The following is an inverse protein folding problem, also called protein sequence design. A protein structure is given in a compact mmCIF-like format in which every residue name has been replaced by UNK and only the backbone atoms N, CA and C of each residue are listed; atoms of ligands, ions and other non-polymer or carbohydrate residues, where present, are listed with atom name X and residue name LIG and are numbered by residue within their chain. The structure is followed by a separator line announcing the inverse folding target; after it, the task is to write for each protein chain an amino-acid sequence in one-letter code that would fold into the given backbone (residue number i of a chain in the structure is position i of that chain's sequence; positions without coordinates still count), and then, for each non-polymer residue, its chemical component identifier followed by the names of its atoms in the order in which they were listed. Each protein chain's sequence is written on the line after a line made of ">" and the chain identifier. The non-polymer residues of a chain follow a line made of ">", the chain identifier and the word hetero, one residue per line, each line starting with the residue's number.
data_IF_073705160381
#
_entry.id   IF_073705160381
#
_cell.length_a   1.000
_cell.length_b   1.000
_cell.length_c   1.000
_cell.angle_alpha   90.00
_cell.angle_beta   90.00
_cell.angle_gamma   90.00
#
_symmetry.space_group_name_H-M   'P 1'
#
loop_
_entity.id
_entity.type
_entity.pdbx_description
1 polymer ?
#
# COMPACT_ATOMS: atom_id res chain seq x y z
N UNK A 1 -11.60 21.69 -16.59
CA UNK A 1 -12.09 20.76 -16.65
C UNK A 1 -13.83 20.95 -17.35
N UNK A 2 -14.16 19.70 -18.22
CA UNK A 2 -15.45 19.88 -18.54
C UNK A 2 -16.49 18.29 -18.17
N UNK A 3 -16.79 18.46 -18.07
CA UNK A 3 -18.64 17.46 -17.61
C UNK A 3 -18.95 16.45 -19.19
N UNK A 4 -18.78 14.97 -18.95
CA UNK A 4 -18.83 14.75 -20.34
C UNK A 4 -19.57 12.95 -19.91
N UNK A 5 -19.90 12.40 -20.51
CA UNK A 5 -20.27 10.69 -20.38
C UNK A 5 -19.33 10.18 -21.13
N UNK A 6 -19.17 8.58 -20.21
CA UNK A 6 -18.59 7.52 -20.83
C UNK A 6 -19.29 7.16 -22.20
N UNK A 7 -18.90 5.56 -22.45
CA UNK A 7 -19.56 4.71 -23.33
C UNK A 7 -20.61 3.86 -22.80
N UNK A 8 -20.74 4.01 -21.26
CA UNK A 8 -22.32 3.63 -20.39
C UNK A 8 -23.27 4.79 -20.48
N UNK A 9 -22.55 6.17 -20.74
CA UNK A 9 -24.11 7.01 -20.78
C UNK A 9 -23.69 7.58 -19.00
N UNK A 10 -22.73 7.27 -18.31
CA UNK A 10 -22.95 7.69 -17.27
C UNK A 10 -21.73 9.27 -16.72
N UNK A 11 -21.76 9.93 -16.07
CA UNK A 11 -21.28 11.59 -16.30
C UNK A 11 -19.71 11.47 -15.75
N UNK A 12 -18.80 11.80 -16.04
CA UNK A 12 -17.75 11.91 -15.61
C UNK A 12 -16.87 13.06 -15.84
N UNK A 13 -16.16 13.77 -14.84
CA UNK A 13 -15.24 14.97 -14.50
C UNK A 13 -14.34 15.03 -15.43
N UNK A 14 -13.80 15.54 -16.27
CA UNK A 14 -12.34 15.47 -16.94
C UNK A 14 -11.80 17.14 -16.93
N UNK A 15 -10.74 16.89 -16.38
CA UNK A 15 -9.51 17.97 -16.40
C UNK A 15 -9.71 18.53 -17.56
N UNK A 16 -8.20 19.42 -17.10
CA UNK A 16 -7.34 19.67 -18.51
C UNK A 16 -5.87 19.86 -17.99
N UNK A 17 -4.88 20.42 -18.40
CA UNK A 17 -3.27 20.45 -18.03
C UNK A 17 -3.38 21.62 -17.44
N UNK A 18 -3.66 22.03 -16.37
CA UNK A 18 -3.68 23.01 -15.59
C UNK A 18 -4.24 22.61 -14.01
N UNK A 19 -3.61 23.29 -12.75
CA UNK A 19 -3.95 22.78 -11.88
C UNK A 19 -5.42 23.39 -11.58
N UNK A 20 -6.09 21.82 -10.67
CA UNK A 20 -7.23 22.15 -11.02
C UNK A 20 -8.34 21.83 -9.36
N UNK A 21 -8.97 22.00 -8.36
CA UNK A 21 -9.86 22.04 -7.36
C UNK A 21 -11.29 21.31 -7.78
N UNK A 22 -11.43 20.16 -7.50
CA UNK A 22 -12.51 19.60 -7.54
C UNK A 22 -13.19 18.65 -5.93
N UNK A 23 -14.31 19.58 -5.42
CA UNK A 23 -14.98 18.83 -4.38
C UNK A 23 -16.24 17.89 -4.59
N UNK A 24 -16.70 16.87 -4.31
CA UNK A 24 -17.47 16.42 -4.33
C UNK A 24 -18.22 15.74 -3.01
N UNK A 25 -17.63 16.17 -1.77
CA UNK A 25 -18.17 15.89 -0.53
C UNK A 25 -19.09 16.98 -0.04
N UNK A 26 -19.46 17.31 -0.86
CA UNK A 26 -21.22 18.57 -0.99
C UNK A 26 -22.06 18.50 -2.02
N UNK A 27 -21.67 17.52 -3.12
CA UNK A 27 -22.28 17.33 -4.05
C UNK A 27 -23.47 17.27 -4.27
N UNK A 28 -24.29 16.45 -3.28
CA UNK A 28 -25.27 16.20 -3.08
C UNK A 28 -25.93 17.24 -1.95
N UNK A 29 -25.46 17.70 -1.81
CA UNK A 29 -26.55 19.49 -1.42
C UNK A 29 -26.81 20.87 -2.09
N UNK A 30 -24.93 20.74 -3.61
CA UNK A 30 -25.36 21.82 -4.65
C UNK A 30 -25.96 21.31 -6.01
N UNK A 31 -26.27 20.30 -6.43
CA UNK A 31 -26.98 19.50 -7.32
C UNK A 31 -28.22 18.83 -7.28
N UNK A 32 -29.00 18.80 -5.68
CA UNK A 32 -30.11 18.63 -5.79
C UNK A 32 -30.84 17.78 -5.75
N UNK A 33 -29.82 16.52 -5.26
CA UNK A 33 -30.31 14.93 -5.42
C UNK A 33 -29.96 14.09 -6.54
N UNK A 34 -28.71 14.85 -7.31
CA UNK A 34 -28.47 13.76 -8.49
C UNK A 34 -27.77 12.87 -7.43
N UNK A 35 -27.98 11.44 -7.42
CA UNK A 35 -27.61 10.71 -6.23
C UNK A 35 -26.15 9.97 -7.46
N UNK A 36 -25.76 10.31 -8.30
CA UNK A 36 -25.47 9.67 -9.68
C UNK A 36 -24.12 10.67 -9.73
N UNK A 37 -23.33 11.24 -8.99
CA UNK A 37 -22.53 12.27 -9.43
C UNK A 37 -21.12 11.11 -10.02
N UNK A 38 -20.03 12.18 -10.79
CA UNK A 38 -19.38 11.51 -11.90
C UNK A 38 -18.94 10.04 -11.45
N UNK A 39 -18.72 8.92 -12.13
CA UNK A 39 -18.43 7.75 -12.10
C UNK A 39 -16.52 8.01 -11.83
N UNK A 40 -15.91 8.63 -12.16
CA UNK A 40 -14.98 9.14 -11.85
C UNK A 40 -14.67 10.42 -12.14
N UNK A 41 -13.24 11.27 -11.37
CA UNK A 41 -12.80 12.24 -12.17
C UNK A 41 -11.62 11.96 -12.73
N UNK A 42 -11.27 12.45 -13.82
CA UNK A 42 -9.97 12.42 -14.86
C UNK A 42 -9.39 13.52 -14.64
N UNK A 43 -8.25 14.18 -13.80
CA UNK A 43 -7.28 14.67 -14.31
C UNK A 43 -5.97 14.24 -15.19
N UNK A 44 -5.79 15.73 -16.27
CA UNK A 44 -4.94 15.24 -17.19
C UNK A 44 -3.63 15.78 -16.90
N UNK A 45 -2.99 16.99 -16.41
CA UNK A 45 -2.40 17.19 -15.76
C UNK A 45 -2.44 18.60 -15.02
N UNK A 46 -1.21 19.20 -14.48
CA UNK A 46 -0.84 20.05 -13.24
C UNK A 46 -1.17 19.79 -11.75
N UNK A 47 -0.76 20.39 -10.85
CA UNK A 47 -1.11 19.97 -9.29
C UNK A 47 -2.56 20.18 -8.77
N UNK A 48 -3.14 18.79 -8.91
CA UNK A 48 -4.69 19.26 -8.80
C UNK A 48 -4.91 18.69 -7.17
N UNK A 49 -6.08 18.48 -6.50
CA UNK A 49 -6.53 18.73 -5.68
C UNK A 49 -8.06 18.39 -5.46
N UNK A 50 -8.71 16.91 -5.04
CA UNK A 50 -9.42 15.98 -5.57
C UNK A 50 -10.33 15.63 -4.35
N UNK A 51 -11.16 15.94 -3.68
CA UNK A 51 -12.07 15.55 -2.88
C UNK A 51 -13.43 14.42 -3.33
N UNK A 52 -13.11 13.65 -2.85
CA UNK A 52 -14.67 12.60 -3.59
C UNK A 52 -15.96 13.12 -2.38
N UNK A 53 -16.94 12.13 -2.88
CA UNK A 53 -18.00 11.87 -1.93
C UNK A 53 -17.97 11.04 -0.76
N UNK A 54 -19.47 10.55 -0.68
CA UNK A 54 -19.91 9.49 0.31
C UNK A 54 -20.28 8.64 0.04
N UNK A 55 -19.75 8.40 -1.93
CA UNK A 55 -20.23 7.04 -2.56
C UNK A 55 -18.66 6.96 -3.06
N UNK A 56 -18.46 5.16 -3.20
CA UNK A 56 -17.49 4.95 -4.16
C UNK A 56 -17.04 5.85 -5.37
N UNK A 57 -15.97 6.11 -5.56
CA UNK A 57 -15.11 7.22 -6.44
C UNK A 57 -13.83 6.46 -7.42
N UNK A 58 -14.17 7.20 -8.70
CA UNK A 58 -13.19 6.84 -9.30
C UNK A 58 -12.31 7.83 -9.95
N UNK A 59 -10.94 8.02 -9.53
CA UNK A 59 -10.14 9.34 -9.19
C UNK A 59 -8.82 8.61 -10.24
N UNK A 60 -8.30 9.66 -10.89
CA UNK A 60 -7.29 9.29 -11.42
C UNK A 60 -6.47 11.17 -11.66
N UNK A 61 -5.21 11.48 -11.20
CA UNK A 61 -4.24 12.49 -11.02
C UNK A 61 -3.51 12.57 -11.92
N UNK A 62 -3.06 11.67 -12.61
CA UNK A 62 -2.19 11.21 -13.98
C UNK A 62 -0.78 12.59 -13.95
N UNK A 63 -0.82 13.16 -14.24
CA UNK A 63 0.21 14.21 -14.44
C UNK A 63 0.41 15.01 -13.25
N UNK A 64 1.58 15.39 -12.22
CA UNK A 64 1.37 16.63 -11.66
C UNK A 64 1.60 16.33 -9.74
N UNK A 65 1.81 17.01 -8.65
CA UNK A 65 1.81 16.92 -7.63
C UNK A 65 0.19 16.90 -6.86
N UNK A 66 0.06 15.42 -6.77
CA UNK A 66 -1.61 15.05 -6.90
C UNK A 66 -2.23 15.18 -5.35
N UNK A 67 -3.06 15.80 -4.58
CA UNK A 67 -3.72 15.96 -3.66
C UNK A 67 -5.18 15.03 -3.43
N UNK A 68 -5.40 13.82 -3.53
CA UNK A 68 -6.66 13.01 -4.04
C UNK A 68 -6.90 12.54 -2.32
N UNK A 69 -8.28 12.72 -1.92
CA UNK A 69 -8.62 11.84 -0.43
C UNK A 69 -10.58 11.22 -1.32
N UNK A 70 -10.94 9.83 -1.13
CA UNK A 70 -11.58 9.50 -1.36
C UNK A 70 -12.78 9.77 -0.87
N UNK A 71 -12.80 9.87 0.63
CA UNK A 71 -13.79 10.35 1.03
C UNK A 71 -14.17 8.84 2.44
N UNK A 72 -15.77 8.79 1.92
CA UNK A 72 -16.44 7.90 1.89
C UNK A 72 -16.93 6.89 1.07
N UNK A 73 -16.85 5.54 0.86
CA UNK A 73 -17.68 4.81 -0.27
C UNK A 73 -16.20 3.72 -0.50
N UNK A 74 -16.20 2.71 -0.85
CA UNK A 74 -15.25 1.68 -1.59
C UNK A 74 -14.51 2.43 -2.80
N UNK A 75 -13.70 3.51 -2.57
CA UNK A 75 -12.60 3.95 -3.87
C UNK A 75 -12.13 3.32 -4.41
N UNK A 76 -11.56 3.93 -5.41
CA UNK A 76 -10.42 3.58 -6.16
C UNK A 76 -9.89 4.93 -7.20
N UNK A 77 -8.30 5.27 -6.29
CA UNK A 77 -7.84 6.18 -6.29
C UNK A 77 -6.21 5.68 -6.94
N UNK A 78 -5.89 6.82 -8.46
CA UNK A 78 -4.37 6.83 -8.64
C UNK A 78 -4.32 8.07 -8.85
N UNK A 79 -2.81 8.21 -8.26
CA UNK A 79 -1.81 9.36 -8.10
C UNK A 79 -1.35 9.51 -9.48
N UNK A 80 -0.58 8.57 -9.95
CA UNK A 80 -0.14 8.82 -11.79
C UNK A 80 1.53 8.92 -11.27
N UNK A 81 1.72 9.91 -11.73
CA UNK A 81 3.24 10.54 -11.72
C UNK A 81 3.88 11.81 -11.13
N UNK A 82 4.82 12.14 -10.83
CA UNK A 82 5.51 12.51 -9.77
C UNK A 82 4.31 12.51 -8.06
N UNK A 83 5.14 13.36 -7.44
CA UNK A 83 5.00 13.28 -6.20
C UNK A 83 3.32 13.16 -5.38
N UNK A 84 2.38 12.53 -5.11
CA UNK A 84 1.75 12.36 -4.95
C UNK A 84 0.87 12.36 -3.37
N UNK A 85 -0.53 12.76 -3.08
CA UNK A 85 -0.70 13.12 -1.90
C UNK A 85 -1.95 12.00 -2.00
N UNK A 86 -2.10 10.70 -1.59
CA UNK A 86 -3.69 9.67 -1.81
C UNK A 86 -3.75 9.40 -0.42
N UNK A 87 -5.26 9.60 -0.01
CA UNK A 87 -6.12 9.28 1.37
C UNK A 87 -7.81 8.62 0.66
N UNK A 88 -7.17 7.24 0.82
CA UNK A 88 -8.11 6.54 1.30
C UNK A 88 -10.15 6.92 1.42
N UNK A 89 -9.98 6.64 2.89
CA UNK A 89 -10.83 7.66 3.87
C UNK A 89 -11.90 6.08 4.25
N UNK A 90 -13.45 6.33 4.86
CA UNK A 90 -13.86 5.37 4.89
C UNK A 90 -14.12 4.13 4.14
N UNK A 91 -13.97 3.17 4.41
CA UNK A 91 -14.01 1.71 3.14
C UNK A 91 -13.32 0.92 2.74
N UNK A 92 -13.36 0.09 1.72
CA UNK A 92 -12.07 -0.70 1.12
C UNK A 92 -11.35 -0.28 0.42
N UNK A 93 -11.04 0.75 -0.20
CA UNK A 93 -10.16 1.16 -1.08
C UNK A 93 -9.17 0.67 -1.96
N UNK A 94 -8.99 1.01 -3.33
CA UNK A 94 -7.53 0.89 -3.47
C UNK A 94 -6.79 1.88 -4.03
N UNK A 95 -5.53 2.19 -3.77
CA UNK A 95 -5.21 2.95 -3.91
C UNK A 95 -3.54 2.97 -4.31
N UNK A 96 -3.56 3.58 -5.64
CA UNK A 96 -2.08 3.60 -6.90
C UNK A 96 -1.51 4.61 -6.76
N UNK A 97 -0.53 5.13 -5.64
CA UNK A 97 0.68 5.96 -6.19
C UNK A 97 1.35 6.26 -7.39
N UNK A 98 1.87 5.33 -7.65
CA UNK A 98 1.97 5.30 -9.59
C UNK A 98 3.77 5.57 -9.80
N UNK A 99 4.16 6.56 -10.12
CA UNK A 99 5.17 6.98 -10.09
C UNK A 99 6.19 8.06 -9.24
N UNK A 100 7.42 7.57 -9.00
CA UNK A 100 7.95 8.79 -7.83
C UNK A 100 7.73 8.79 -6.83
N UNK A 101 7.88 9.51 -5.79
CA UNK A 101 7.89 9.24 -3.95
C UNK A 101 6.45 9.56 -3.39
N UNK A 102 5.59 8.93 -3.02
CA UNK A 102 4.06 9.14 -2.94
C UNK A 102 3.61 9.13 -1.48
N UNK A 103 2.67 9.52 -1.19
CA UNK A 103 2.45 9.35 0.38
C UNK A 103 0.43 8.55 0.35
N UNK A 104 0.59 7.59 0.89
CA UNK A 104 -0.54 6.71 0.76
C UNK A 104 -1.41 6.44 1.79
N UNK A 105 -2.17 6.86 2.12
CA UNK A 105 -3.28 6.73 3.38
C UNK A 105 -4.86 5.79 3.21
N UNK A 106 -4.85 4.80 3.93
CA UNK A 106 -6.00 3.82 3.41
C UNK A 106 -7.08 4.48 4.52
N UNK A 107 -6.46 4.41 6.01
CA UNK A 107 -7.71 5.26 6.88
C UNK A 107 -8.72 3.70 7.69
N UNK A 108 -9.76 3.93 7.44
CA UNK A 108 -11.10 2.93 8.12
C UNK A 108 -11.30 2.12 6.32
N UNK A 109 -10.70 1.03 6.92
CA UNK A 109 -11.81 -0.34 6.03
C UNK A 109 -10.48 -1.48 5.85
N UNK A 110 -10.66 -2.61 4.67
CA UNK A 110 -9.51 -2.80 4.41
C UNK A 110 -9.03 -2.91 2.76
N UNK A 111 -8.18 -2.47 2.96
CA UNK A 111 -7.51 -1.48 2.18
C UNK A 111 -6.20 -2.03 0.90
N UNK A 112 -6.15 -1.75 -0.27
CA UNK A 112 -5.24 -2.34 -0.93
C UNK A 112 -4.54 -1.32 -1.16
N UNK A 113 -3.15 -0.98 -1.14
CA UNK A 113 -1.95 0.44 -1.46
C UNK A 113 -1.10 -0.19 -1.99
N UNK A 114 -0.96 0.30 -3.28
CA UNK A 114 0.43 -0.05 -4.05
C UNK A 114 1.10 1.66 -4.37
N UNK A 115 2.28 1.56 -3.95
CA UNK A 115 3.08 2.47 -3.84
C UNK A 115 3.50 3.05 -5.53
N UNK A 116 4.57 2.04 -6.00
CA UNK A 116 4.52 1.99 -7.77
C UNK A 116 6.12 2.19 -7.48
N UNK A 117 6.36 3.06 -8.16
CA UNK A 117 7.72 3.10 -8.64
C UNK A 117 7.89 3.89 -7.76
N UNK A 118 9.30 4.29 -6.34
CA UNK A 118 9.18 5.66 -5.73
C UNK A 118 10.22 5.61 -4.18
N UNK A 119 10.45 6.10 -3.71
CA UNK A 119 10.27 5.78 -2.24
C UNK A 119 8.89 6.23 -1.55
N UNK A 120 8.40 5.44 -1.19
CA UNK A 120 6.77 5.61 -1.09
C UNK A 120 6.44 5.52 0.04
N UNK A 121 5.78 5.98 0.80
CA UNK A 121 5.26 6.00 2.26
C UNK A 121 3.86 5.91 2.65
N UNK A 122 3.35 4.42 2.67
CA UNK A 122 2.12 3.80 2.94
C UNK A 122 1.65 3.65 4.23
N UNK A 123 0.06 4.45 4.93
CA UNK A 123 -0.17 3.51 6.14
C UNK A 123 -1.37 3.25 5.85
N UNK A 124 -1.74 1.83 6.10
CA UNK A 124 -3.03 1.42 6.00
C UNK A 124 -3.95 1.85 6.82
N UNK A 125 -3.82 1.76 8.07
CA UNK A 125 -5.01 2.27 9.03
C UNK A 125 -5.71 1.52 9.50
N UNK A 126 -6.67 1.37 10.29
CA UNK A 126 -7.62 0.25 10.95
C UNK A 126 -8.23 -0.81 9.56
N UNK A 127 -8.29 -2.05 9.73
CA UNK A 127 -8.70 -3.35 8.86
C UNK A 127 -7.29 -3.69 8.63
N UNK A 128 -7.95 -5.26 7.81
CA UNK A 128 -7.13 -6.09 7.15
C UNK A 128 -6.70 -5.58 5.85
N UNK A 129 -5.66 -4.91 5.94
CA UNK A 129 -4.71 -4.39 4.81
C UNK A 129 -3.39 -4.65 3.54
N UNK A 130 -3.58 -4.95 2.40
CA UNK A 130 -2.60 -4.88 1.68
C UNK A 130 -1.84 -3.64 1.48
N UNK A 131 -0.44 -4.29 1.58
CA UNK A 131 0.45 -2.71 1.26
C UNK A 131 1.64 -3.75 0.84
N UNK A 132 1.64 -2.84 -0.71
CA UNK A 132 2.70 -2.83 -1.62
C UNK A 132 3.54 -1.92 -1.69
N UNK A 133 5.11 -1.65 -1.27
CA UNK A 133 5.83 -1.15 -1.86
C UNK A 133 5.66 -0.47 -3.44
N UNK A 134 6.43 -1.41 -3.72
CA UNK A 134 6.70 -1.89 -5.38
C UNK A 134 8.36 -1.85 -5.41
N UNK A 135 8.87 -0.80 -6.10
CA UNK A 135 10.31 -0.30 -6.90
C UNK A 135 10.47 0.70 -5.99
N UNK A 136 11.82 0.73 -5.17
CA UNK A 136 12.51 1.63 -4.68
C UNK A 136 12.88 1.14 -3.09
N UNK A 137 12.42 1.83 -2.22
CA UNK A 137 13.31 2.10 -0.89
C UNK A 137 11.80 2.58 -0.11
N UNK A 138 10.74 1.80 0.75
CA UNK A 138 8.95 2.00 0.80
C UNK A 138 9.29 2.54 2.45
N UNK A 139 8.46 2.76 2.85
CA UNK A 139 8.17 2.69 4.17
C UNK A 139 6.49 2.17 4.34
N UNK A 140 6.77 0.92 4.93
CA UNK A 140 5.01 0.62 4.63
C UNK A 140 4.80 0.30 6.43
N UNK A 141 3.78 1.06 7.35
CA UNK A 141 2.52 1.02 8.59
C UNK A 141 1.47 0.42 8.32
N UNK A 142 1.57 -0.78 8.52
CA UNK A 142 0.35 -0.86 9.30
C UNK A 142 -0.50 -0.69 10.47
N UNK A 143 -0.81 0.97 10.58
CA UNK A 143 -1.13 0.80 12.26
C UNK A 143 -2.54 1.46 12.25
N UNK A 144 -3.14 0.91 13.21
CA UNK A 144 -4.77 1.28 13.28
C UNK A 144 -4.58 2.68 14.00
N UNK A 145 -5.91 3.50 13.27
CA UNK A 145 -6.21 5.16 13.66
C UNK A 145 -5.28 5.66 14.85
N UNK A 146 -5.35 6.74 14.31
CA UNK A 146 -4.85 8.12 15.33
C UNK A 146 -5.18 7.84 16.29
N UNK A 147 -6.38 6.99 16.88
CA UNK A 147 -7.05 7.18 18.29
C UNK A 147 -6.30 5.68 19.13
N UNK A 148 -6.67 6.24 20.24
CA UNK A 148 -5.75 5.01 21.19
C UNK A 148 -6.50 3.92 21.19
N UNK A 149 -7.17 3.32 20.09
CA UNK A 149 -7.74 1.90 20.21
C UNK A 149 -6.77 1.44 19.11
N UNK A 150 -6.18 0.67 19.10
CA UNK A 150 -4.84 -0.23 18.28
C UNK A 150 -5.62 -1.15 18.16
N UNK A 151 -6.24 -1.74 17.77
CA UNK A 151 -6.71 -2.90 16.81
C UNK A 151 -6.58 -2.44 15.24
N UNK A 152 -5.15 -2.86 14.38
CA UNK A 152 -5.10 -2.86 13.32
C UNK A 152 -5.73 -4.16 13.05
N UNK A 153 -5.89 -4.84 11.77
CA UNK A 153 -5.91 -6.13 11.24
C UNK A 153 -4.97 -6.64 10.93
N UNK A 154 -5.26 -7.77 10.10
CA UNK A 154 -4.62 -8.80 10.00
C UNK A 154 -3.96 -8.22 8.58
N UNK A 155 -2.76 -7.52 8.78
CA UNK A 155 -2.13 -7.07 7.09
C UNK A 155 -1.07 -7.87 7.08
N UNK A 156 -0.89 -8.07 5.46
CA UNK A 156 0.11 -8.38 4.26
C UNK A 156 0.47 -7.03 4.00
N UNK A 157 2.39 -7.36 4.07
CA UNK A 157 3.24 -6.36 3.58
C UNK A 157 3.30 -7.35 2.53
N UNK A 158 3.60 -6.78 1.09
CA UNK A 158 4.26 -7.56 -0.01
C UNK A 158 5.35 -6.81 -0.45
N UNK A 159 6.87 -7.47 -0.78
CA UNK A 159 8.02 -6.41 -0.63
C UNK A 159 8.24 -7.04 -2.41
N UNK A 160 8.73 -6.17 -3.03
CA UNK A 160 9.77 -6.57 -4.26
C UNK A 160 10.71 -5.84 -4.50
N UNK A 161 11.81 -5.96 -5.43
CA UNK A 161 12.96 -5.53 -5.55
C UNK A 161 13.40 -5.53 -7.17
N UNK A 162 13.52 -4.16 -7.10
CA UNK A 162 14.08 -4.00 -8.69
C UNK A 162 14.81 -5.13 -9.32
N UNK A 163 14.69 -5.48 -10.28
CA UNK A 163 15.27 -6.80 -10.96
C UNK A 163 16.85 -6.39 -11.42
N UNK A 164 17.25 -7.00 -10.76
CA UNK A 164 19.59 -7.34 -10.89
C UNK A 164 19.97 -5.64 -10.25
N UNK A 165 18.95 -5.34 -9.17
CA UNK A 165 19.48 -4.25 -8.29
C UNK A 165 20.21 -4.93 -7.07
N UNK A 166 21.16 -5.06 -6.57
CA UNK A 166 21.38 -5.34 -5.48
C UNK A 166 22.19 -4.61 -4.80
N UNK A 167 21.24 -3.14 -3.58
CA UNK A 167 21.73 -2.65 -3.01
C UNK A 167 20.67 -2.70 -1.79
N UNK A 168 21.63 -2.78 -0.46
CA UNK A 168 21.23 -3.03 1.08
C UNK A 168 20.72 -1.82 1.71
N UNK A 169 21.02 -0.63 1.12
CA UNK A 169 20.31 0.48 1.06
C UNK A 169 18.98 1.49 0.77
N UNK A 170 18.50 0.22 -0.17
CA UNK A 170 17.43 0.20 -0.90
C UNK A 170 16.14 -0.81 -0.54
N UNK A 171 16.09 -1.05 0.99
CA UNK A 171 15.38 -2.07 1.42
C UNK A 171 14.33 -1.07 2.03
N UNK A 172 13.14 -1.82 1.41
CA UNK A 172 11.98 -1.98 2.09
C UNK A 172 11.72 -2.05 3.64
N UNK A 173 10.89 -0.84 4.41
CA UNK A 173 11.28 -0.68 5.91
C UNK A 173 9.44 -1.02 6.45
N UNK A 174 9.38 -1.92 6.93
CA UNK A 174 8.15 -2.28 7.78
C UNK A 174 8.14 -1.99 8.84
N UNK A 175 7.49 -0.94 9.41
CA UNK A 175 7.00 -0.90 10.66
C UNK A 175 6.00 -1.15 11.36
N UNK A 176 5.67 -1.17 12.80
CA UNK A 176 4.55 -1.51 13.39
C UNK A 176 4.01 -3.10 13.34
N UNK A 177 5.16 -4.19 12.52
CA UNK A 177 4.77 -5.25 12.17
C UNK A 177 3.74 -6.75 13.53
N UNK A 178 2.88 -6.83 13.54
CA UNK A 178 1.99 -7.38 14.58
C UNK A 178 2.39 -9.00 14.60
N UNK A 179 3.51 -9.48 14.44
CA UNK A 179 3.93 -11.01 14.69
C UNK A 179 2.77 -12.21 14.06
N UNK A 180 1.48 -12.00 14.94
CA UNK A 180 0.61 -12.90 15.42
C UNK A 180 -0.60 -13.18 14.41
N UNK A 181 -0.67 -11.63 13.93
CA UNK A 181 -1.59 -11.14 12.76
C UNK A 181 -0.93 -10.72 11.32
N UNK A 182 -0.22 -10.40 11.53
CA UNK A 182 0.46 -9.61 10.36
C UNK A 182 1.66 -10.84 9.30
N UNK A 183 1.50 -10.38 7.97
CA UNK A 183 2.36 -11.44 7.00
C UNK A 183 2.97 -10.77 6.26
N UNK A 184 3.98 -11.56 5.78
CA UNK A 184 5.00 -11.18 4.65
C UNK A 184 4.75 -11.49 2.96
N UNK A 185 4.36 -10.96 2.26
CA UNK A 185 5.05 -11.15 1.05
C UNK A 185 5.94 -11.03 0.49
N UNK A 186 6.86 -11.28 -0.55
CA UNK A 186 7.53 -11.41 -1.21
C UNK A 186 7.37 -11.72 -2.63
N UNK A 187 7.60 -10.55 -3.24
CA UNK A 187 7.59 -10.99 -4.65
C UNK A 187 8.79 -10.83 -5.63
N UNK A 188 9.04 -11.05 -6.84
CA UNK A 188 10.26 -10.16 -7.61
C UNK A 188 11.68 -10.62 -7.03
N UNK A 189 11.79 -11.84 -7.19
CA UNK A 189 13.55 -12.21 -7.27
C UNK A 189 14.10 -11.60 -5.75
N UNK A 190 12.77 -11.16 -4.62
CA UNK A 190 13.17 -11.81 -3.06
C UNK A 190 12.85 -12.79 -2.89
N UNK A 191 14.03 -13.27 -1.62
CA UNK A 191 13.37 -14.85 -1.11
C UNK A 191 13.52 -14.14 0.51
N UNK A 192 13.33 -15.56 1.41
CA UNK A 192 13.61 -15.43 2.61
C UNK A 192 14.71 -15.15 3.11
N UNK A 193 16.10 -15.22 2.44
CA UNK A 193 17.24 -14.23 3.02
C UNK A 193 17.31 -12.87 2.69
N UNK A 194 16.79 -12.71 2.06
CA UNK A 194 16.64 -11.10 1.76
C UNK A 194 15.58 -10.57 3.03
N UNK A 195 15.22 -11.09 3.73
CA UNK A 195 14.85 -10.66 4.96
C UNK A 195 15.87 -10.20 6.36
N UNK A 196 16.67 -9.08 6.76
CA UNK A 196 16.29 -9.28 8.04
C UNK A 196 15.71 -8.27 9.08
N UNK A 197 15.56 -8.82 10.06
CA UNK A 197 15.17 -8.19 11.42
C UNK A 197 15.72 -7.25 12.02
N UNK A 198 15.49 -6.12 12.47
CA UNK A 198 16.45 -5.24 12.74
C UNK A 198 15.99 -4.76 14.40
N UNK A 199 16.33 -4.45 15.47
CA UNK A 199 16.36 -3.71 16.96
C UNK A 199 15.22 -4.51 17.01
N UNK A 200 15.03 -6.01 17.03
CA UNK A 200 14.41 -6.80 18.01
C UNK A 200 14.75 -6.54 19.29
N UNK A 201 13.62 -6.58 20.36
CA UNK A 201 13.91 -6.50 21.59
C UNK A 201 14.40 -8.43 21.98
N UNK A 202 13.78 -8.95 23.45
CA UNK A 202 14.56 -9.88 23.40
C UNK A 202 13.07 -10.67 23.31
N UNK A 203 12.37 -10.07 22.70
CA UNK A 203 10.88 -10.66 22.84
C UNK A 203 11.20 -11.80 21.42
N UNK A 204 10.36 -12.97 21.17
CA UNK A 204 10.47 -13.65 19.87
C UNK A 204 9.24 -13.55 18.91
N UNK A 205 9.51 -13.58 17.54
CA UNK A 205 9.22 -13.15 16.67
C UNK A 205 9.08 -14.44 15.94
N UNK A 206 7.31 -14.84 15.68
CA UNK A 206 7.32 -16.03 14.92
C UNK A 206 6.65 -14.76 13.33
N UNK A 207 7.48 -15.25 12.35
CA UNK A 207 6.65 -14.18 10.87
C UNK A 207 6.37 -15.47 10.00
N UNK A 208 5.03 -14.76 10.14
CA UNK A 208 4.24 -15.83 9.27
C UNK A 208 4.63 -15.36 7.44
N UNK A 209 4.98 -15.98 6.73
CA UNK A 209 5.68 -15.69 5.11
C UNK A 209 3.84 -16.15 4.13
N UNK A 210 3.44 -15.37 3.84
CA UNK A 210 2.36 -15.93 2.76
C UNK A 210 2.74 -15.54 1.20
N UNK A 211 3.08 -16.38 0.42
CA UNK A 211 3.34 -16.21 -1.10
C UNK A 211 1.68 -16.20 -1.55
N UNK A 212 1.66 -14.58 -1.81
CA UNK A 212 0.31 -14.21 -2.35
C UNK A 212 -0.05 -15.15 -3.65
N UNK A 213 -0.77 -15.59 -3.74
CA UNK A 213 -1.88 -16.20 -4.76
C UNK A 213 -2.24 -14.99 -5.17
N UNK A 214 -2.07 -15.01 -6.89
CA UNK A 214 -2.50 -14.23 -7.62
C UNK A 214 -4.07 -13.76 -7.03
N UNK A 215 -3.78 -12.27 -6.48
CA UNK A 215 -5.59 -12.05 -5.87
C UNK A 215 -6.80 -11.68 -7.03
N UNK A 216 -7.08 -12.70 -7.36
CA UNK A 216 -8.41 -12.85 -8.52
C UNK A 216 -9.28 -12.31 -8.04
N UNK A 217 -9.72 -10.91 -7.83
CA UNK A 217 -11.25 -10.45 -7.43
C UNK A 217 -11.36 -8.94 -7.39
N UNK A 218 -9.87 -8.59 -6.91
CA UNK A 218 -9.80 -6.73 -7.05
C UNK A 218 -8.82 -5.83 -7.42
N UNK A 219 -8.21 -6.47 -8.31
CA UNK A 219 -7.25 -6.04 -8.97
C UNK A 219 -7.58 -4.83 -9.97
N UNK A 220 -7.59 -3.79 -10.01
CA UNK A 220 -7.22 -2.74 -10.90
C UNK A 220 -6.80 -3.46 -12.03
N UNK A 221 -7.89 -2.82 -13.19
CA UNK A 221 -7.32 -2.86 -14.77
C UNK A 221 -5.67 -2.92 -14.78
N UNK A 222 -4.99 -4.21 -15.12
CA UNK A 222 -3.83 -4.01 -15.23
C UNK A 222 -2.53 -4.81 -14.17
N UNK A 223 -2.69 -5.44 -12.76
CA UNK A 223 -2.12 -5.61 -11.79
C UNK A 223 -2.30 -7.43 -11.83
N UNK A 224 -2.54 -7.71 -13.00
CA UNK A 224 -2.82 -9.18 -12.94
C UNK A 224 -0.77 -10.07 -12.87
N UNK A 225 -0.38 -9.37 -13.15
CA UNK A 225 1.35 -10.11 -13.18
C UNK A 225 1.68 -9.91 -12.12
N UNK A 226 1.46 -8.91 -10.83
CA UNK A 226 2.21 -8.50 -9.85
C UNK A 226 2.49 -9.77 -8.62
N UNK A 227 1.26 -10.86 -8.88
CA UNK A 227 1.55 -12.07 -7.98
C UNK A 227 2.04 -13.34 -8.67
N UNK A 228 2.93 -13.44 -9.00
CA UNK A 228 4.06 -14.52 -9.84
C UNK A 228 4.30 -15.35 -8.74
N UNK A 229 3.40 -16.20 -7.89
CA UNK A 229 4.54 -16.78 -6.95
C UNK A 229 5.46 -17.68 -7.92
N UNK A 230 7.12 -17.26 -7.18
CA UNK A 230 8.29 -17.95 -7.36
C UNK A 230 8.13 -18.74 -6.16
N UNK A 231 8.21 -20.68 -6.67
CA UNK A 231 9.01 -21.25 -5.87
C UNK A 231 10.38 -21.61 -5.12
N UNK A 232 10.33 -20.70 -3.94
CA UNK A 232 11.66 -20.56 -3.25
C UNK A 232 12.18 -21.09 -1.26
N UNK A 233 10.60 -21.62 -1.06
CA UNK A 233 11.46 -22.41 0.30
C UNK A 233 11.74 -23.56 0.04
N UNK A 234 12.98 -23.79 -0.30
CA UNK A 234 14.34 -24.95 0.07
C UNK A 234 14.62 -25.03 1.10
N UNK A 235 14.21 -26.25 1.90
CA UNK A 235 15.12 -26.59 3.30
C UNK A 235 16.26 -26.20 3.26
N UNK A 236 16.77 -25.37 4.87
CA UNK A 236 17.86 -24.71 4.81
C UNK A 236 17.91 -23.68 4.66
N UNK A 237 16.51 -22.49 4.13
CA UNK A 237 16.77 -20.70 4.36
C UNK A 237 17.18 -20.24 5.49
N UNK A 238 18.00 -19.14 5.47
CA UNK A 238 18.05 -18.50 6.95
C UNK A 238 17.56 -17.12 6.96
N UNK A 239 16.61 -16.50 7.89
CA UNK A 239 16.06 -15.49 8.21
C UNK A 239 17.16 -15.03 9.02
N UNK A 240 17.98 -13.74 8.51
CA UNK A 240 18.84 -12.72 9.55
C UNK A 240 18.19 -12.09 10.68
N UNK A 241 19.24 -12.18 11.84
CA UNK A 241 18.66 -10.95 12.53
C UNK A 241 19.81 -9.75 12.44
N UNK A 242 19.65 -8.94 13.10
CA UNK A 242 20.59 -8.12 13.34
C UNK A 242 20.29 -6.90 14.55
N UNK A 243 21.38 -6.17 15.52
CA UNK A 243 20.82 -5.20 16.25
C UNK A 243 21.61 -4.47 15.84
N UNK A 244 21.28 -2.98 16.11
CA UNK A 244 22.74 -2.01 15.13
C UNK A 244 23.50 -2.01 13.74
N UNK A 245 22.47 -2.79 13.07
CA UNK A 245 23.52 -3.36 11.95
C UNK A 245 24.41 -4.30 11.99
N UNK A 246 24.17 -4.81 13.30
CA UNK A 246 25.56 -6.27 13.14
C UNK A 246 24.51 -7.10 13.13
N UNK A 247 24.87 -8.79 12.50
CA UNK A 247 24.09 -10.00 12.42
C UNK A 247 24.78 -10.66 13.77
N UNK A 248 23.26 -11.26 14.53
CA UNK A 248 23.67 -11.45 15.81
C UNK A 248 22.91 -12.64 15.72
N UNK A 249 22.35 -13.64 14.83
CA UNK A 249 21.90 -14.68 14.63
C UNK A 249 21.37 -15.25 13.34
N UNK A 250 20.50 -16.34 13.46
CA UNK A 250 19.93 -16.99 12.12
C UNK A 250 18.33 -17.47 12.79
N UNK A 251 17.35 -17.50 12.11
CA UNK A 251 15.88 -18.61 12.25
C UNK A 251 15.78 -19.33 10.82
N UNK A 252 15.63 -20.53 11.17
CA UNK A 252 15.71 -21.90 10.91
C UNK A 252 14.34 -21.66 9.75
N UNK A 253 13.50 -21.68 8.66
CA UNK A 253 12.09 -22.24 8.70
C UNK A 253 11.39 -23.25 8.60
N UNK A 254 12.20 -24.26 9.58
CA UNK A 254 11.48 -25.68 9.52
C UNK A 254 11.19 -25.82 10.81
N UNK A 255 11.34 -25.66 11.75
CA UNK A 255 10.99 -26.08 13.54
C UNK A 255 10.25 -25.02 13.92
N UNK A 256 9.21 -25.54 14.58
CA UNK A 256 8.37 -24.93 15.23
C UNK A 256 8.90 -24.91 16.52
N UNK A 257 9.87 -24.88 16.90
CA UNK A 257 10.68 -24.71 18.38
C UNK A 257 10.85 -23.21 19.16
N UNK A 258 10.15 -23.01 19.37
CA UNK A 258 9.99 -22.09 20.40
C UNK A 258 10.60 -20.76 20.57
N UNK A 259 9.63 -19.78 20.31
CA UNK A 259 10.21 -18.51 20.48
C UNK A 259 8.97 -17.47 21.60
N UNK A 260 9.10 -17.06 23.01
CA UNK A 260 8.23 -16.68 24.18
C UNK A 260 8.32 -15.44 24.43
N UNK A 261 7.15 -14.26 24.22
CA UNK A 261 7.00 -12.85 24.52
C UNK A 261 7.20 -11.96 23.92
N UNK A 262 5.80 -11.00 23.74
CA UNK A 262 5.15 -9.65 23.31
C UNK A 262 5.69 -8.45 23.35
N UNK A 263 5.84 -7.68 22.40
CA UNK A 263 5.61 -6.46 21.63
C UNK A 263 6.49 -5.26 21.34
N UNK A 264 6.65 -4.45 20.36
CA UNK A 264 5.74 -3.53 20.55
C UNK A 264 6.64 -2.29 19.05
N UNK A 265 7.94 -2.86 18.62
CA UNK A 265 8.83 -1.80 17.81
C UNK A 265 9.82 -2.76 17.05
N UNK A 266 9.31 -3.60 15.99
CA UNK A 266 10.01 -4.58 15.50
C UNK A 266 10.26 -3.60 14.08
N UNK A 267 11.13 -3.75 13.78
CA UNK A 267 11.76 -3.10 11.95
C UNK A 267 12.26 -4.16 11.28
N UNK A 268 11.17 -4.24 10.50
CA UNK A 268 11.48 -5.72 9.36
C UNK A 268 12.18 -4.40 7.95
N UNK A 269 13.15 -4.97 7.66
CA UNK A 269 13.83 -4.51 6.24
C UNK A 269 14.23 -5.78 5.51
N UNK A 270 13.87 -5.88 3.81
CA UNK A 270 14.11 -6.23 3.40
C UNK A 270 15.42 -6.35 1.90
N UNK A 271 16.37 -6.35 1.88
CA UNK A 271 17.86 -6.29 1.40
C UNK A 271 17.21 -7.22 0.05
N UNK A 272 17.27 -6.57 -1.06
CA UNK A 272 17.33 -7.36 -2.43
C UNK A 272 19.44 -8.19 -2.50
N UNK A 273 19.34 -9.26 -2.51
CA UNK A 273 20.93 -9.69 -2.87
C UNK A 273 21.41 -10.12 -3.99
#
# INVERSE_FOLDING_TARGET
>A
MVLQRDSSGLPRLIGDNTSESVDLSVANSRFGGVTNFPSGVWMIGGDDSVTGSTANDLVFGNEGEDIISGGFGNDSLFGGKAKDAVLGGEGNDSINGGQDADVLTGDFGNDILLGGKGNDFLVSGSGNDTLVGGLGRDFLAGLGDTNSLKIGGSNLYVLQAEPGVRDVNNADIIVNFRPAFDKIGLADGLTVNDIVLENLTNVPLTIQLEFPQAAASFAPPGLSNIFQPQSLVTSGTLIKIKNSGDVIGFVDLVTPAQLQNSIANSFISVQGF
#
